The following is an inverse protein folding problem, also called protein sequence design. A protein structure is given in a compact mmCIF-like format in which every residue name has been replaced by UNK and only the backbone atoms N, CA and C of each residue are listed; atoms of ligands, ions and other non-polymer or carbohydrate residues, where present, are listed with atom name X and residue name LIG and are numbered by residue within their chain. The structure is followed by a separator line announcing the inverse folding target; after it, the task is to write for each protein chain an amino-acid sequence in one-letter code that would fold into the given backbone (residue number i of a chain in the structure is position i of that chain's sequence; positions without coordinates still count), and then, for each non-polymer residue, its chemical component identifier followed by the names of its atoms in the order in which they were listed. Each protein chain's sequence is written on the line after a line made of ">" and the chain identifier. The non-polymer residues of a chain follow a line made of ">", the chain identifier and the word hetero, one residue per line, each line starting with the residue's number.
data_IF_814458551204
#
_entry.id   IF_814458551204
#
_cell.length_a   1.000
_cell.length_b   1.000
_cell.length_c   1.000
_cell.angle_alpha   90.00
_cell.angle_beta   90.00
_cell.angle_gamma   90.00
#
_symmetry.space_group_name_H-M   'P 1'
#
loop_
_entity.id
_entity.type
_entity.pdbx_description
1 polymer ?
#
# COMPACT_ATOMS: atom_id res chain seq x y z
N UNK A 1 -20.26 -5.13 6.96
CA UNK A 1 -19.20 -5.08 5.74
C UNK A 1 -19.17 -4.11 5.31
N UNK A 2 -17.74 -2.97 5.04
CA UNK A 2 -17.89 -2.01 3.80
C UNK A 2 -17.69 -1.88 2.61
N UNK A 3 -17.94 -1.03 1.99
CA UNK A 3 -17.73 -0.93 0.69
C UNK A 3 -16.99 -1.87 -0.15
N UNK A 4 -15.61 -1.86 0.61
CA UNK A 4 -14.49 -2.93 -0.47
C UNK A 4 -14.61 -4.42 0.08
N UNK A 5 -14.91 -4.35 1.25
CA UNK A 5 -15.01 -5.76 1.56
C UNK A 5 -16.74 -6.49 1.30
N UNK A 6 -17.44 -5.51 0.43
CA UNK A 6 -18.63 -6.13 -0.09
C UNK A 6 -18.08 -6.25 -1.24
N UNK A 7 -17.30 -5.44 -1.96
CA UNK A 7 -16.78 -5.65 -3.98
C UNK A 7 -15.89 -6.74 -3.64
N UNK A 8 -14.70 -7.15 -2.24
CA UNK A 8 -14.02 -8.30 -2.53
C UNK A 8 -15.21 -9.75 -2.41
N UNK A 9 -15.97 -9.15 -1.48
CA UNK A 9 -17.17 -10.63 -1.46
C UNK A 9 -17.63 -10.85 -2.50
N UNK A 10 -18.03 -10.56 -3.68
CA UNK A 10 -18.74 -10.38 -4.40
C UNK A 10 -18.02 -10.67 -5.97
N UNK A 11 -16.55 -10.27 -6.23
CA UNK A 11 -15.76 -10.27 -7.00
C UNK A 11 -14.35 -11.05 -6.84
N UNK A 12 -14.02 -10.92 -5.81
CA UNK A 12 -13.19 -11.42 -5.31
C UNK A 12 -12.59 -12.90 -5.18
N UNK A 13 -11.91 -13.53 -5.81
CA UNK A 13 -11.86 -15.51 -6.58
C UNK A 13 -10.74 -15.46 -5.33
N UNK A 14 -11.13 -16.64 -4.52
CA UNK A 14 -10.07 -17.15 -3.55
C UNK A 14 -9.28 -18.34 -4.13
N UNK A 15 -7.88 -18.63 -4.56
CA UNK A 15 -7.82 -19.85 -4.95
C UNK A 15 -6.37 -20.49 -3.79
N UNK A 16 -6.24 -21.17 -4.26
CA UNK A 16 -5.67 -21.90 -3.20
C UNK A 16 -3.95 -21.43 -2.97
N UNK A 17 -3.17 -21.87 -1.80
CA UNK A 17 -1.91 -21.15 -1.61
C UNK A 17 -2.42 -19.62 -0.53
N UNK A 18 -3.28 -19.56 -0.41
CA UNK A 18 -4.06 -18.27 0.54
C UNK A 18 -3.75 -16.93 -0.68
N UNK A 19 -4.04 -17.28 -1.65
CA UNK A 19 -4.13 -16.21 -2.82
C UNK A 19 -5.98 -15.94 -2.69
N UNK A 20 -5.91 -14.35 -2.81
CA UNK A 20 -7.23 -13.33 -2.95
C UNK A 20 -7.12 -12.65 -4.61
N UNK A 21 -7.51 -13.34 -5.50
CA UNK A 21 -7.22 -12.77 -6.93
C UNK A 21 -8.68 -11.16 -6.78
N UNK A 22 -7.97 -10.35 -6.78
CA UNK A 22 -8.82 -8.91 -7.02
C UNK A 22 -8.68 -8.24 -8.61
N UNK A 23 -8.28 -9.05 -9.32
CA UNK A 23 -7.71 -8.26 -10.54
C UNK A 23 -8.79 -7.41 -11.31
N UNK A 24 -9.78 -7.98 -11.25
CA UNK A 24 -11.04 -7.29 -12.37
C UNK A 24 -10.81 -6.08 -11.79
N UNK A 25 -10.72 -5.51 -10.90
CA UNK A 25 -11.22 -3.83 -10.15
C UNK A 25 -9.93 -3.32 -9.14
N UNK A 26 -9.06 -3.94 -8.70
CA UNK A 26 -8.15 -3.90 -8.24
C UNK A 26 -6.97 -3.45 -8.52
N UNK A 27 -5.79 -4.10 -9.10
CA UNK A 27 -4.83 -4.54 -9.24
C UNK A 27 -4.20 -5.11 -11.13
N UNK A 28 -4.94 -5.21 -11.59
CA UNK A 28 -5.22 -5.31 -12.93
C UNK A 28 -5.96 -4.19 -14.17
N UNK A 29 -7.11 -4.42 -13.71
CA UNK A 29 -8.51 -3.26 -14.29
C UNK A 29 -8.66 -2.76 -12.90
N UNK A 30 -8.43 -1.15 -13.14
CA UNK A 30 -9.17 -0.64 -12.22
C UNK A 30 -10.10 -0.11 -11.88
N UNK A 31 -11.09 -0.36 -10.87
CA UNK A 31 -12.35 0.53 -11.00
C UNK A 31 -12.47 2.19 -10.26
N UNK A 32 -11.94 2.90 -10.79
CA UNK A 32 -11.98 4.29 -11.15
C UNK A 32 -12.67 5.01 -9.33
N UNK A 33 -14.01 4.46 -9.86
CA UNK A 33 -15.24 4.92 -8.92
C UNK A 33 -14.82 4.08 -7.41
N UNK A 34 -14.50 2.96 -7.50
CA UNK A 34 -14.35 2.37 -6.45
C UNK A 34 -12.96 3.08 -5.45
N UNK A 35 -11.82 3.12 -6.59
CA UNK A 35 -10.87 4.08 -5.80
C UNK A 35 -11.10 5.48 -5.40
N UNK A 36 -12.16 6.20 -5.93
CA UNK A 36 -13.16 7.39 -5.09
C UNK A 36 -12.98 7.46 -4.15
N UNK A 37 -13.70 6.28 -3.89
CA UNK A 37 -14.52 6.02 -2.55
C UNK A 37 -13.68 5.63 -1.43
N UNK A 38 -12.32 4.77 -1.70
CA UNK A 38 -11.11 4.76 -1.12
C UNK A 38 -10.40 6.19 -0.71
N UNK A 39 -10.34 6.85 -1.49
CA UNK A 39 -9.89 7.88 -1.41
C UNK A 39 -10.56 9.55 -0.77
N UNK A 40 -11.57 9.04 -0.56
CA UNK A 40 -12.69 10.06 0.69
C UNK A 40 -12.90 9.03 1.80
N UNK A 41 -12.27 8.13 2.27
CA UNK A 41 -12.09 7.07 3.31
C UNK A 41 -10.86 7.02 3.96
N UNK A 42 -9.68 7.27 3.02
CA UNK A 42 -8.56 7.63 3.34
C UNK A 42 -8.50 9.13 4.02
N UNK A 43 -8.88 9.96 3.43
CA UNK A 43 -9.13 11.27 3.91
C UNK A 43 -9.76 11.37 5.15
N UNK A 44 -10.88 11.03 5.39
CA UNK A 44 -11.64 10.67 6.57
C UNK A 44 -10.67 10.13 7.91
N UNK A 45 -10.09 8.93 7.74
CA UNK A 45 -9.12 8.35 8.37
C UNK A 45 -8.04 9.56 9.16
N UNK A 46 -7.30 9.68 7.85
CA UNK A 46 -6.27 10.08 8.07
C UNK A 46 -6.39 12.02 7.66
N UNK A 47 -7.79 12.80 8.15
CA UNK A 47 -8.10 13.94 8.68
C UNK A 47 -7.53 15.08 9.64
N UNK A 48 -6.87 14.37 10.38
CA UNK A 48 -5.83 14.90 11.43
C UNK A 48 -4.49 14.92 11.56
N UNK A 49 -3.77 14.30 10.03
CA UNK A 49 -2.57 14.40 9.64
C UNK A 49 -2.15 15.49 8.73
N UNK A 50 -0.98 16.03 9.09
CA UNK A 50 -0.20 17.10 8.36
C UNK A 50 0.11 16.32 6.93
N UNK A 51 -0.39 16.05 6.18
CA UNK A 51 -0.07 15.05 4.97
C UNK A 51 0.49 16.34 3.73
N UNK A 52 1.73 16.32 3.04
CA UNK A 52 2.06 17.15 1.85
C UNK A 52 2.36 16.34 0.75
N UNK A 53 2.59 14.94 1.13
CA UNK A 53 2.77 14.29 -0.25
C UNK A 53 2.63 12.60 0.05
N UNK A 54 2.00 11.86 -1.05
CA UNK A 54 1.68 9.92 -1.32
C UNK A 54 3.06 9.76 -1.78
N UNK A 55 3.29 8.26 -1.18
CA UNK A 55 4.40 7.37 -1.44
C UNK A 55 4.05 6.32 -1.70
N UNK A 56 4.00 5.85 -3.00
CA UNK A 56 3.75 4.11 -3.38
C UNK A 56 4.66 3.32 -4.05
N UNK A 57 4.52 2.40 -3.99
CA UNK A 57 5.55 1.02 -5.06
C UNK A 57 4.89 0.75 -6.45
N UNK A 58 5.48 0.52 -7.11
CA UNK A 58 5.17 0.30 -8.88
C UNK A 58 4.77 -1.45 -8.28
N UNK A 59 3.59 -2.17 -8.82
CA UNK A 59 2.89 -1.31 -10.21
C UNK A 59 1.49 -1.38 -9.24
N UNK A 60 0.83 -1.51 -9.10
CA UNK A 60 -0.68 -1.84 -8.83
C UNK A 60 -0.81 -0.69 -7.97
N UNK A 61 0.18 -0.03 -6.59
CA UNK A 61 -0.46 0.57 -6.27
C UNK A 61 -0.12 2.68 -6.32
N UNK A 62 0.51 2.54 -7.68
CA UNK A 62 0.00 3.89 -8.25
C UNK A 62 -1.28 3.73 -8.65
N UNK A 63 -2.41 3.72 -9.22
CA UNK A 63 -3.43 3.86 -9.36
C UNK A 63 -4.38 3.89 -8.46
N UNK A 64 -4.33 3.32 -7.31
CA UNK A 64 -4.56 3.95 -6.06
C UNK A 64 -4.30 5.41 -5.69
N UNK A 65 -2.82 5.55 -5.62
CA UNK A 65 -2.28 6.40 -4.75
C UNK A 65 -2.51 7.75 -5.72
N UNK A 66 -2.84 7.58 -7.28
CA UNK A 66 -3.52 8.95 -7.99
C UNK A 66 -4.56 9.66 -7.36
N UNK A 67 -5.47 8.48 -7.09
CA UNK A 67 -7.08 8.99 -6.54
C UNK A 67 -7.11 9.42 -5.44
N UNK A 68 -6.17 8.92 -4.39
CA UNK A 68 -6.33 8.80 -3.01
C UNK A 68 -5.33 10.64 -3.43
N UNK A 69 -4.49 10.85 -3.89
CA UNK A 69 -4.08 12.39 -4.23
C UNK A 69 -4.92 13.44 -4.20
N UNK A 70 -5.87 12.72 -5.25
CA UNK A 70 -6.99 13.81 -5.43
C UNK A 70 -7.43 14.72 -4.16
N UNK A 71 -8.22 13.73 -3.31
CA UNK A 71 -8.58 14.17 -2.35
C UNK A 71 -7.97 14.86 -0.73
N UNK A 72 -6.62 14.27 -1.34
CA UNK A 72 -5.13 15.02 -0.33
C UNK A 72 -4.93 16.30 -0.71
N UNK A 73 -5.09 16.78 -2.40
CA UNK A 73 -4.45 18.00 -3.43
C UNK A 73 -2.91 17.62 -2.99
N UNK A 74 -2.15 16.78 -3.03
CA UNK A 74 -0.96 17.09 -2.81
C UNK A 74 -0.15 15.81 -4.24
N UNK A 75 1.15 15.86 -3.98
CA UNK A 75 1.90 15.04 -5.62
C UNK A 75 1.75 13.63 -5.00
N UNK A 76 2.19 12.62 -6.01
CA UNK A 76 2.68 11.58 -5.85
C UNK A 76 3.65 11.21 -6.08
N UNK A 77 4.68 10.30 -5.46
CA UNK A 77 5.71 10.00 -6.01
C UNK A 77 6.18 8.18 -5.81
N UNK A 78 6.36 7.86 -6.25
CA UNK A 78 6.04 5.91 -6.42
C UNK A 78 7.97 5.63 -6.67
N UNK A 79 7.84 4.39 -5.67
CA UNK A 79 9.29 3.60 -5.93
C UNK A 79 9.17 2.88 -6.81
N UNK A 80 10.45 2.48 -7.50
CA UNK A 80 10.51 1.73 -8.62
C UNK A 80 11.37 0.46 -7.84
N UNK A 81 11.00 -0.72 -8.23
CA UNK A 81 11.88 -2.17 -7.60
C UNK A 81 12.94 -1.90 -8.72
N UNK A 82 13.58 -1.45 -9.85
CA UNK A 82 14.60 -1.47 -10.08
C UNK A 82 15.28 -0.74 -10.70
N UNK A 83 16.94 -0.41 -10.62
CA UNK A 83 17.80 0.62 -11.40
C UNK A 83 16.61 0.49 -13.05
N UNK A 84 16.18 1.73 -13.06
CA UNK A 84 16.03 2.37 -14.66
C UNK A 84 17.14 3.15 -14.90
N UNK A 85 17.88 2.98 -16.36
CA UNK A 85 18.78 3.64 -16.57
C UNK A 85 18.34 4.80 -16.57
N UNK A 86 16.78 5.50 -16.76
CA UNK A 86 16.66 7.24 -16.79
C UNK A 86 16.33 7.49 -15.53
N UNK A 87 16.55 6.86 -14.25
CA UNK A 87 16.52 7.77 -13.19
C UNK A 87 18.30 8.65 -12.81
N UNK A 88 18.65 9.95 -13.44
CA UNK A 88 19.40 10.44 -13.21
C UNK A 88 19.46 11.36 -12.43
N UNK A 89 20.52 11.22 -11.37
CA UNK A 89 20.52 11.70 -10.03
C UNK A 89 20.95 11.02 -8.99
N UNK A 90 20.88 11.45 -7.45
CA UNK A 90 20.87 10.44 -6.24
C UNK A 90 19.53 9.97 -5.81
N UNK A 91 19.20 8.80 -5.59
CA UNK A 91 18.39 8.34 -5.18
C UNK A 91 19.07 7.12 -3.51
N UNK A 92 17.45 7.55 -2.80
CA UNK A 92 17.24 6.73 -1.97
C UNK A 92 17.16 5.63 -2.40
N UNK A 93 17.72 4.52 -1.63
CA UNK A 93 17.50 3.19 -1.88
C UNK A 93 17.11 2.12 -0.62
N UNK A 94 16.13 1.18 -0.58
CA UNK A 94 16.18 0.42 0.32
C UNK A 94 15.97 -1.32 -0.31
N UNK A 95 16.68 -2.46 0.35
CA UNK A 95 16.90 -3.69 -0.10
C UNK A 95 15.73 -4.12 0.62
N UNK A 96 14.97 -4.57 -0.29
CA UNK A 96 13.42 -5.41 0.43
C UNK A 96 13.68 -6.87 -0.17
N UNK A 97 13.37 -8.32 0.97
CA UNK A 97 13.36 -9.35 0.97
C UNK A 97 12.14 -9.55 0.29
N UNK A 98 12.25 -10.43 -0.92
CA UNK A 98 10.96 -11.25 -0.82
C UNK A 98 11.00 -12.78 -0.63
N UNK A 99 10.07 -13.04 0.63
CA UNK A 99 10.00 -14.00 1.33
C UNK A 99 9.45 -15.39 -0.05
N UNK A 100 9.17 -15.31 -1.11
CA UNK A 100 9.06 -16.38 -2.22
C UNK A 100 9.96 -16.55 -3.32
N UNK A 101 11.05 -15.79 -2.88
CA UNK A 101 12.07 -16.11 -4.31
C UNK A 101 13.67 -15.63 -3.30
N UNK A 102 13.45 -15.65 -2.13
CA UNK A 102 14.93 -15.39 -1.45
C UNK A 102 15.69 -14.40 -2.70
N UNK A 103 15.05 -13.70 -3.35
CA UNK A 103 15.89 -12.36 -3.85
C UNK A 103 15.67 -11.17 -3.12
N UNK A 104 16.63 -10.61 -2.91
CA UNK A 104 16.36 -9.47 -2.42
C UNK A 104 16.17 -8.12 -3.65
N UNK A 105 15.29 -7.76 -4.14
CA UNK A 105 14.87 -6.60 -4.19
C UNK A 105 15.23 -5.12 -3.74
N UNK A 106 15.64 -4.40 -4.85
CA UNK A 106 15.90 -3.06 -4.56
C UNK A 106 14.83 -1.94 -4.77
N UNK A 107 14.35 -1.09 -4.03
CA UNK A 107 13.23 -0.68 -3.94
C UNK A 107 14.11 0.85 -4.11
N UNK A 108 13.74 2.05 -5.01
CA UNK A 108 14.69 3.49 -5.33
C UNK A 108 13.26 4.47 -5.60
N UNK A 109 13.75 5.48 -4.82
CA UNK A 109 13.06 7.31 -5.21
C UNK A 109 14.59 7.73 -5.35
N UNK A 110 14.24 8.74 -6.36
CA UNK A 110 15.37 10.00 -6.49
C UNK A 110 15.01 10.86 -5.37
N UNK A 111 15.90 10.92 -5.22
CA UNK A 111 15.96 12.20 -3.97
C UNK A 111 15.85 13.95 -4.46
N UNK A 112 15.42 14.00 -5.82
CA UNK A 112 15.03 15.37 -6.16
C UNK A 112 13.43 15.52 -5.68
N UNK A 113 12.61 14.24 -5.34
CA UNK A 113 11.12 14.10 -5.27
C UNK A 113 10.56 13.84 -3.67
N UNK A 114 12.06 13.86 -3.22
CA UNK A 114 12.02 13.32 -1.27
C UNK A 114 12.50 13.99 -0.33
N UNK A 115 11.95 14.48 0.34
CA UNK A 115 13.50 15.68 1.50
C UNK A 115 12.52 15.59 2.57
N UNK A 116 13.16 16.14 3.68
CA UNK A 116 13.14 16.54 5.16
C UNK A 116 12.03 17.05 5.20
N UNK A 117 11.29 18.16 4.57
CA UNK A 117 10.32 19.06 4.71
C UNK A 117 9.09 17.83 4.57
N UNK A 118 9.14 16.79 4.00
CA UNK A 118 7.77 15.89 3.56
C UNK A 118 7.22 15.61 4.42
N UNK A 119 6.01 15.52 4.62
CA UNK A 119 5.24 14.63 5.10
C UNK A 119 4.28 13.57 4.44
N UNK A 120 4.61 11.98 4.78
CA UNK A 120 4.36 11.35 3.67
C UNK A 120 3.37 10.23 3.91
N UNK A 121 1.83 10.48 3.34
CA UNK A 121 0.95 9.50 3.20
C UNK A 121 1.67 7.83 2.45
N UNK A 122 1.90 7.01 3.03
CA UNK A 122 2.39 5.78 2.22
C UNK A 122 0.95 5.02 1.86
N UNK A 123 1.10 4.70 0.38
CA UNK A 123 0.00 4.19 0.33
C UNK A 123 0.01 2.68 -0.80
N UNK A 124 -0.82 1.66 -0.54
CA UNK A 124 -0.60 0.58 -1.42
C UNK A 124 -1.64 -0.23 -1.60
N UNK A 125 -1.97 -1.24 -2.36
CA UNK A 125 -3.03 -2.29 -2.69
C UNK A 125 -2.99 -3.27 -1.36
N UNK A 126 -1.82 -4.10 -1.46
CA UNK A 126 -1.86 -4.90 -0.47
C UNK A 126 -0.48 -5.10 0.65
N UNK A 127 -1.47 -5.73 1.66
CA UNK A 127 -0.28 -5.87 3.12
C UNK A 127 0.44 -7.43 3.03
N UNK A 128 0.83 -7.72 3.05
CA UNK A 128 1.05 -9.48 3.26
C UNK A 128 2.22 -9.73 4.71
N UNK A 129 3.82 -9.64 4.40
CA UNK A 129 4.65 -9.76 5.30
C UNK A 129 5.03 -8.07 5.56
N UNK A 130 4.71 -7.49 5.17
CA UNK A 130 5.10 -5.81 5.02
C UNK A 130 6.78 -6.00 4.21
N UNK A 131 7.14 -6.41 4.24
CA UNK A 131 8.79 -6.01 3.33
C UNK A 131 8.41 -4.80 2.44
N UNK A 132 7.75 -4.63 1.59
CA UNK A 132 7.77 -3.57 0.61
C UNK A 132 7.38 -1.96 1.53
N UNK A 133 6.42 -2.39 2.43
CA UNK A 133 6.24 -1.32 3.34
C UNK A 133 7.46 -0.65 4.34
N UNK A 134 8.34 -1.38 4.69
CA UNK A 134 9.44 -1.58 5.18
C UNK A 134 10.55 -0.41 4.47
N UNK A 135 10.58 -0.95 3.25
CA UNK A 135 11.73 -0.37 2.16
C UNK A 135 11.15 0.96 1.62
N UNK A 136 9.90 1.44 1.82
CA UNK A 136 8.87 2.71 2.03
C UNK A 136 8.80 3.63 2.98
N UNK A 137 9.46 2.94 4.06
CA UNK A 137 9.48 3.86 5.46
C UNK A 137 10.90 3.83 5.82
N UNK A 138 11.77 2.76 5.34
CA UNK A 138 13.32 3.27 5.10
C UNK A 138 13.65 4.43 4.25
N UNK A 139 13.29 4.14 2.92
CA UNK A 139 13.11 5.54 1.70
C UNK A 139 13.07 7.23 2.65
N UNK A 140 11.71 6.89 3.30
CA UNK A 140 11.39 8.08 3.67
C UNK A 140 12.10 8.69 5.35
N UNK A 141 12.71 7.93 6.09
CA UNK A 141 13.62 7.86 7.26
C UNK A 141 15.43 8.36 6.31
N UNK A 142 15.60 7.79 5.43
CA UNK A 142 16.84 8.30 4.79
C UNK A 142 16.84 9.77 4.38
N UNK A 143 15.64 10.19 3.69
CA UNK A 143 15.34 11.31 3.23
C UNK A 143 15.21 12.66 4.83
N UNK A 144 14.99 12.17 5.59
CA UNK A 144 14.85 12.78 6.16
C UNK A 144 13.27 13.17 6.78
N UNK A 145 12.35 12.84 5.97
CA UNK A 145 10.91 13.06 5.92
C UNK A 145 9.77 12.20 7.02
N UNK A 146 9.01 12.82 7.22
CA UNK A 146 7.73 11.99 8.10
C UNK A 146 7.00 11.24 7.88
N UNK A 147 6.72 9.85 8.22
CA UNK A 147 5.52 8.99 7.66
C UNK A 147 4.71 9.28 8.64
N UNK A 148 3.37 9.84 7.77
CA UNK A 148 2.39 10.36 9.06
C UNK A 148 1.35 9.33 8.99
N UNK A 149 1.64 8.70 8.20
CA UNK A 149 0.18 7.35 8.20
C UNK A 149 0.43 6.56 7.06
N UNK A 150 0.04 5.05 7.15
CA UNK A 150 0.08 4.01 6.07
C UNK A 150 -1.17 3.66 5.57
N UNK A 151 -2.09 3.80 4.13
CA UNK A 151 -3.26 3.76 4.23
C UNK A 151 -2.97 2.23 2.77
N UNK A 152 -3.43 1.41 3.40
CA UNK A 152 -3.55 -0.20 2.55
C UNK A 152 -5.18 -0.35 2.41
N UNK A 153 -5.37 -1.00 0.91
CA UNK A 153 -6.21 -1.55 0.71
C UNK A 153 -7.07 -2.81 1.27
N UNK A 154 -6.01 -3.79 1.12
CA UNK A 154 -6.06 -5.06 1.31
C UNK A 154 -5.11 -5.52 2.60
N UNK A 155 -5.66 -5.63 3.42
CA UNK A 155 -4.56 -6.59 4.61
C UNK A 155 -4.76 -7.89 4.67
N UNK A 156 -3.78 -8.66 4.54
CA UNK A 156 -3.85 -10.26 5.19
C UNK A 156 -3.36 -10.43 6.07
N UNK A 157 -4.66 -10.23 7.05
CA UNK A 157 -4.59 -10.20 8.51
C UNK A 157 -3.63 -11.73 9.35
N UNK A 158 -4.13 -12.82 8.64
CA UNK A 158 -3.03 -13.66 8.98
C UNK A 158 -2.37 -13.96 8.63
N UNK A 159 -1.50 -13.01 7.89
CA UNK A 159 0.08 -12.48 8.14
C UNK A 159 0.71 -11.63 9.03
N UNK A 160 2.16 -11.88 9.29
CA UNK A 160 2.68 -10.95 9.67
C UNK A 160 2.84 -9.68 9.75
N UNK A 161 2.85 -8.77 8.61
CA UNK A 161 2.80 -7.41 8.59
C UNK A 161 2.27 -6.60 8.90
N UNK A 162 1.36 -6.46 9.08
CA UNK A 162 0.07 -5.47 9.94
C UNK A 162 0.10 -5.51 11.23
N UNK A 163 0.80 -6.71 11.98
CA UNK A 163 0.55 -6.41 13.54
C UNK A 163 2.55 -5.85 13.69
N UNK A 164 3.39 -6.13 12.65
CA UNK A 164 4.90 -5.69 12.63
C UNK A 164 4.51 -4.17 12.20
N UNK A 165 4.48 -3.73 11.60
CA UNK A 165 3.67 -2.68 11.18
C UNK A 165 3.21 -1.48 12.67
N UNK A 166 2.46 -1.90 13.15
CA UNK A 166 1.77 -1.10 13.91
C UNK A 166 2.53 -1.66 15.43
N UNK A 167 3.29 -2.20 15.46
CA UNK A 167 4.30 -2.83 16.84
C UNK A 167 5.09 -1.25 16.51
N UNK A 168 5.67 -0.85 15.31
CA UNK A 168 6.51 0.18 15.06
C UNK A 168 5.77 1.20 15.04
N UNK A 169 4.74 1.24 15.55
CA UNK A 169 3.85 2.65 16.57
C UNK A 169 3.56 3.75 15.03
N UNK A 170 2.79 3.06 13.97
CA UNK A 170 2.76 3.79 12.83
C UNK A 170 1.05 3.63 12.85
N UNK A 171 0.42 4.54 12.40
CA UNK A 171 -1.02 4.61 11.93
C UNK A 171 -1.51 4.06 10.45
N UNK A 172 -1.71 2.54 11.01
CA UNK A 172 -2.15 2.10 9.81
C UNK A 172 -3.69 1.53 9.80
N UNK A 173 -3.83 2.02 8.31
CA UNK A 173 -5.43 1.62 8.22
C UNK A 173 -5.44 0.89 7.16
N UNK A 174 -6.18 -0.03 7.00
CA UNK A 174 -6.48 -1.06 6.37
C UNK A 174 -8.23 -0.97 6.11
N UNK A 175 -8.24 -0.70 4.43
CA UNK A 175 -9.83 -0.28 4.35
C UNK A 175 -10.78 -2.45 4.42
N UNK A 176 -9.84 -3.52 3.98
CA UNK A 176 -10.50 -4.66 4.74
C UNK A 176 -9.07 -5.33 5.04
N UNK A 177 -9.11 -6.38 6.26
CA UNK A 177 -8.59 -7.33 6.83
C UNK A 177 -9.23 -8.25 6.74
N UNK A 178 -8.63 -9.25 5.65
CA UNK A 178 -8.61 -10.58 5.66
C UNK A 178 -8.12 -11.41 6.63
N UNK A 179 -8.83 -12.00 7.46
CA UNK A 179 -8.30 -13.22 8.56
C UNK A 179 -8.15 -14.60 8.39
N UNK A 180 -9.15 -14.90 7.06
CA UNK A 180 -9.06 -16.58 6.58
C UNK A 180 -10.13 -16.38 5.14
N UNK A 181 -9.68 -17.18 4.12
CA UNK A 181 -9.84 -17.84 3.42
C UNK A 181 -10.14 -19.07 2.83
N UNK A 182 -10.87 -19.75 2.71
CA UNK A 182 -11.50 -20.77 2.03
C UNK A 182 -11.81 -21.00 0.30
N UNK A 183 -10.76 -22.11 -0.33
CA UNK A 183 -10.82 -21.86 -1.86
C UNK A 183 -11.53 -23.21 -1.91
N UNK A 184 -12.21 -24.04 -1.39
CA UNK A 184 -12.59 -24.65 -1.18
C UNK A 184 -14.42 -24.43 -1.49
N UNK A 185 -14.84 -23.24 -0.81
CA UNK A 185 -15.37 -22.62 -0.82
C UNK A 185 -16.10 -21.18 -1.40
N UNK A 186 -15.25 -20.76 -1.75
CA UNK A 186 -14.91 -19.56 -1.91
C UNK A 186 -14.92 -18.32 -0.94
N UNK A 187 -15.16 -18.98 0.67
CA UNK A 187 -15.41 -18.10 1.68
C UNK A 187 -14.41 -17.06 1.92
N UNK A 188 -14.82 -15.75 2.78
CA UNK A 188 -13.95 -14.69 2.80
C UNK A 188 -13.75 -14.21 4.20
N UNK A 189 -13.23 -14.53 5.04
CA UNK A 189 -13.55 -13.94 6.42
C UNK A 189 -13.02 -12.44 6.84
N UNK A 190 -13.47 -11.64 7.17
CA UNK A 190 -13.03 -10.32 7.13
C UNK A 190 -13.06 -9.93 8.56
N UNK A 191 -12.04 -8.96 9.01
CA UNK A 191 -12.09 -8.29 10.53
C UNK A 191 -13.17 -7.50 10.84
N UNK A 192 -13.80 -7.54 11.65
CA UNK A 192 -14.49 -6.46 12.21
C UNK A 192 -13.66 -5.32 12.75
N UNK A 193 -13.74 -4.35 11.93
CA UNK A 193 -12.96 -2.69 12.21
C UNK A 193 -14.20 -1.49 13.27
#
# INVERSE_FOLDING_TARGET
>A
MNFLEERIARDGVVKEGNVLKVDSFLNHQMDIALFDQMGEEFKRRFAKKNINKILTIEASGIGIACVVARHFNVPVVFAKKSKSINIAGDVYVAEVESFTHKNKNQVIVSKAFLGPDDHVLIIDDFLANGCALQGLISIVSQAGGTVEGIGIAVEKGFQVGGQMIRNLGYQLESLAIVDGMDASTGEINFRHQ
#
